data_IF_546573380143
#
_entry.id   IF_546573380143
#
_cell.length_a   1.000
_cell.length_b   1.000
_cell.length_c   1.000
_cell.angle_alpha   90.00
_cell.angle_beta   90.00
_cell.angle_gamma   90.00
#
_symmetry.space_group_name_H-M   'P 1'
#
loop_
_entity.id
_entity.type
_entity.pdbx_description
1 polymer ?
#
# COMPACT_ATOMS: atom_id res chain seq x y z
N UNK A 1 8.33 10.65 -6.28
CA UNK A 1 7.45 10.34 -7.44
C UNK A 1 5.69 10.65 -7.04
N UNK A 2 5.02 10.96 -7.89
CA UNK A 2 3.88 11.36 -7.45
C UNK A 2 2.66 11.67 -8.78
N UNK A 3 1.68 10.85 -8.68
CA UNK A 3 0.64 10.21 -9.59
C UNK A 3 -0.59 11.69 -9.45
N UNK A 4 -0.77 12.61 -10.55
CA UNK A 4 -1.77 13.38 -10.53
C UNK A 4 -2.96 13.00 -11.59
N UNK A 5 -3.87 12.64 -11.25
CA UNK A 5 -5.21 12.34 -12.45
C UNK A 5 -6.17 13.43 -11.72
N UNK A 6 -6.41 13.92 -13.41
CA UNK A 6 -7.37 15.22 -13.48
C UNK A 6 -9.14 14.52 -12.97
N UNK A 7 -9.03 13.10 -12.92
CA UNK A 7 -10.44 12.95 -12.63
C UNK A 7 -10.63 12.27 -10.52
N UNK A 8 -9.38 12.91 -9.95
CA UNK A 8 -9.67 12.94 -8.65
C UNK A 8 -11.00 13.61 -8.21
N UNK A 9 -11.33 13.00 -7.24
CA UNK A 9 -11.03 11.71 -6.36
C UNK A 9 -11.26 10.60 -6.88
N UNK A 10 -10.41 9.48 -6.66
CA UNK A 10 -10.72 8.52 -6.98
C UNK A 10 -10.77 7.12 -5.88
N UNK A 11 -11.60 6.35 -5.88
CA UNK A 11 -12.04 5.38 -4.69
C UNK A 11 -11.42 3.98 -5.15
N UNK A 12 -11.03 3.92 -3.93
CA UNK A 12 -10.08 2.58 -3.52
C UNK A 12 -11.20 1.69 -2.66
N UNK A 13 -12.52 1.62 -2.93
CA UNK A 13 -13.17 0.64 -1.93
C UNK A 13 -13.59 -0.74 -2.67
N UNK A 14 -12.59 -1.47 -1.99
CA UNK A 14 -12.95 -2.92 -2.34
C UNK A 14 -11.54 -3.61 -3.01
N UNK A 15 -11.29 -4.81 -3.07
CA UNK A 15 -10.26 -5.30 -3.97
C UNK A 15 -9.94 -5.04 -5.29
N UNK A 16 -11.00 -5.10 -5.95
CA UNK A 16 -11.01 -4.41 -7.31
C UNK A 16 -10.37 -3.89 -7.81
N UNK A 17 -11.13 -2.44 -7.03
CA UNK A 17 -10.92 -0.88 -7.08
C UNK A 17 -9.48 -0.85 -6.84
N UNK A 18 -8.52 -1.63 -5.76
CA UNK A 18 -7.71 -1.08 -5.45
C UNK A 18 -6.34 -1.60 -6.39
N UNK A 19 -6.93 -2.79 -6.81
CA UNK A 19 -6.29 -3.90 -7.37
C UNK A 19 -5.82 -2.89 -8.87
N UNK A 20 -6.94 -2.55 -9.63
CA UNK A 20 -6.83 -1.74 -10.73
C UNK A 20 -6.44 -0.49 -10.52
N UNK A 21 -6.25 0.47 -9.31
CA UNK A 21 -5.25 1.15 -9.02
C UNK A 21 -4.23 1.24 -9.00
N UNK A 22 -3.81 -0.14 -8.24
CA UNK A 22 -2.01 0.04 -7.84
C UNK A 22 -1.46 -0.82 -9.39
N UNK A 23 -2.11 -1.18 -10.14
CA UNK A 23 -1.37 -1.76 -11.32
C UNK A 23 -1.04 -0.79 -12.00
N UNK A 24 -1.93 0.32 -12.50
CA UNK A 24 -1.69 1.46 -12.67
C UNK A 24 -0.15 2.15 -12.27
N UNK A 25 0.05 1.83 -11.10
CA UNK A 25 1.03 2.79 -10.61
C UNK A 25 2.29 1.76 -10.63
N UNK A 26 2.09 0.53 -10.92
CA UNK A 26 3.43 -0.45 -11.38
C UNK A 26 3.83 -0.43 -12.68
N UNK A 27 2.34 0.28 -13.82
CA UNK A 27 2.76 -0.22 -15.17
C UNK A 27 3.87 0.60 -15.72
N UNK A 28 4.13 1.70 -14.89
CA UNK A 28 5.78 2.39 -15.50
C UNK A 28 6.84 1.83 -14.56
N UNK A 29 6.94 1.64 -13.82
CA UNK A 29 7.83 0.53 -12.64
C UNK A 29 8.63 -0.65 -13.32
N UNK A 30 10.09 -0.26 -13.32
CA UNK A 30 10.87 -1.18 -13.42
C UNK A 30 10.43 -2.78 -12.14
N UNK A 31 10.08 -3.66 -13.30
CA UNK A 31 9.52 -4.68 -12.49
C UNK A 31 10.59 -5.68 -11.79
N UNK A 32 12.00 -5.37 -11.56
CA UNK A 32 13.24 -5.72 -11.27
C UNK A 32 13.33 -5.08 -10.14
N UNK A 33 12.80 -4.07 -9.51
CA UNK A 33 13.00 -3.06 -8.66
C UNK A 33 11.76 -3.37 -7.48
N UNK A 34 11.99 -3.53 -6.24
CA UNK A 34 11.01 -3.12 -5.52
C UNK A 34 10.48 -1.69 -5.16
N UNK A 35 9.20 -1.95 -4.76
CA UNK A 35 8.80 -0.28 -4.83
C UNK A 35 7.17 -0.84 -3.78
N UNK A 36 7.39 0.02 -2.90
CA UNK A 36 6.09 0.46 -1.81
C UNK A 36 4.94 1.40 -2.55
N UNK A 37 4.13 1.52 -2.55
CA UNK A 37 2.72 2.28 -2.83
C UNK A 37 1.80 2.46 -1.39
N UNK A 38 1.75 3.63 -1.55
CA UNK A 38 0.97 3.93 -0.16
C UNK A 38 -0.19 4.54 -0.45
N UNK A 39 -1.39 4.77 -0.19
CA UNK A 39 -2.22 5.65 -0.98
C UNK A 39 -3.54 5.78 0.85
N UNK A 40 -3.23 6.98 1.28
CA UNK A 40 -4.22 7.41 2.30
C UNK A 40 -5.41 7.93 1.52
N UNK A 41 -6.44 7.26 2.48
CA UNK A 41 -7.75 7.32 1.87
C UNK A 41 -8.59 7.68 3.20
N UNK A 42 -9.85 8.88 2.92
CA UNK A 42 -10.53 9.26 3.59
C UNK A 42 -12.13 8.37 4.00
N UNK A 43 -13.01 8.64 5.22
CA UNK A 43 -14.01 7.62 5.00
C UNK A 43 -14.67 6.86 3.98
N UNK A 44 -15.09 7.57 2.77
CA UNK A 44 -15.26 6.99 1.72
C UNK A 44 -14.60 6.71 0.71
N UNK A 45 -13.02 6.17 0.99
CA UNK A 45 -12.25 5.71 0.15
C UNK A 45 -11.66 6.59 -0.94
N UNK A 46 -11.58 7.83 -0.63
CA UNK A 46 -11.34 8.37 -1.18
C UNK A 46 -10.14 8.66 -1.20
N UNK A 47 -8.96 8.73 -2.71
CA UNK A 47 -7.51 8.92 -2.38
C UNK A 47 -7.61 10.08 -2.02
N UNK A 48 -6.63 10.51 -0.67
CA UNK A 48 -6.27 11.87 -0.52
C UNK A 48 -4.33 12.02 -0.54
N UNK A 49 -3.73 11.21 -0.45
CA UNK A 49 -2.24 11.15 -0.73
C UNK A 49 -1.72 9.93 -1.09
N UNK A 50 -0.70 9.49 -2.07
CA UNK A 50 -0.43 9.09 -2.41
C UNK A 50 1.12 8.63 -2.59
N UNK A 51 1.95 8.00 -2.03
CA UNK A 51 3.54 8.31 -2.04
C UNK A 51 4.50 6.94 -2.43
N UNK A 52 5.47 6.97 -3.22
CA UNK A 52 6.01 6.02 -3.22
C UNK A 52 7.15 5.30 -2.59
N UNK A 53 7.72 4.78 -2.17
CA UNK A 53 9.04 4.57 -1.55
C UNK A 53 9.93 3.32 -1.99
N UNK A 54 11.32 3.42 -2.69
CA UNK A 54 11.80 2.63 -3.50
C UNK A 54 12.46 1.76 -2.13
N UNK A 55 12.54 0.55 -2.14
CA UNK A 55 13.16 -0.01 -1.10
C UNK A 55 14.28 -1.08 -1.85
N UNK A 56 15.05 -1.80 -0.71
CA UNK A 56 16.14 -2.74 -1.27
C UNK A 56 15.19 -4.10 -0.73
N UNK A 57 15.68 -4.83 -1.25
CA UNK A 57 14.93 -6.23 -0.63
C UNK A 57 15.31 -6.59 0.30
N UNK A 58 15.53 -6.06 1.44
CA UNK A 58 15.76 -6.41 2.69
C UNK A 58 14.75 -6.21 3.22
N UNK A 59 14.02 -5.56 3.14
CA UNK A 59 12.69 -5.29 4.13
C UNK A 59 13.03 -4.13 5.34
N UNK A 60 14.27 -4.01 5.55
CA UNK A 60 14.40 -2.72 6.58
C UNK A 60 14.21 -1.59 6.66
N UNK A 61 13.57 -1.25 5.32
CA UNK A 61 13.68 0.03 5.25
C UNK A 61 12.50 0.36 5.56
N UNK A 62 11.20 -0.21 5.84
CA UNK A 62 10.07 0.00 5.19
C UNK A 62 9.11 1.20 6.13
N UNK A 63 8.97 2.32 5.51
CA UNK A 63 8.88 3.85 6.37
C UNK A 63 7.64 3.85 6.93
N UNK A 64 8.12 3.24 7.65
CA UNK A 64 6.75 3.02 9.41
C UNK A 64 6.78 4.40 9.38
N UNK A 65 7.86 5.69 9.57
CA UNK A 65 7.73 6.48 10.47
C UNK A 65 6.83 8.14 9.28
N UNK A 66 7.48 7.77 8.12
CA UNK A 66 6.75 8.84 7.06
C UNK A 66 5.32 8.56 7.23
N UNK A 67 4.83 6.89 6.79
CA UNK A 67 3.15 6.91 6.54
C UNK A 67 2.61 6.92 7.79
N UNK A 68 3.17 7.15 9.04
CA UNK A 68 2.46 7.34 10.17
C UNK A 68 1.94 9.04 10.04
N UNK A 69 3.52 9.56 9.84
CA UNK A 69 3.38 11.09 10.06
C UNK A 69 2.47 12.07 8.46
N UNK A 70 2.29 11.03 7.77
CA UNK A 70 1.64 10.89 6.55
C UNK A 70 -0.05 11.09 6.76
N UNK A 71 -0.36 9.60 7.72
CA UNK A 71 -1.39 9.42 7.81
C UNK A 71 -2.31 10.72 8.89
N UNK A 72 -1.46 11.36 9.60
CA UNK A 72 -1.65 12.08 10.73
C UNK A 72 -1.91 13.82 10.29
N UNK A 73 -1.11 13.99 9.15
CA UNK A 73 -0.99 15.37 8.58
C UNK A 73 -2.39 15.27 7.42
N UNK A 74 -2.55 14.30 6.98
CA UNK A 74 -3.79 14.41 5.86
C UNK A 74 -5.14 13.93 6.37
N UNK A 75 -5.14 13.57 7.40
CA UNK A 75 -5.93 13.25 9.01
C UNK A 75 -6.98 11.54 7.88
N UNK A 76 -6.15 10.94 7.50
CA UNK A 76 -6.11 9.34 6.51
C UNK A 76 -7.04 8.73 7.73
N UNK A 77 -8.27 8.07 7.37
CA UNK A 77 -9.05 7.40 7.73
C UNK A 77 -8.65 5.82 7.45
N UNK A 78 -8.77 5.45 6.45
CA UNK A 78 -7.37 4.65 5.70
C UNK A 78 -6.45 4.29 4.92
N UNK A 79 -5.35 3.29 5.52
CA UNK A 79 -4.18 3.03 4.36
C UNK A 79 -4.69 1.78 3.63
N UNK A 80 -3.68 2.08 2.43
CA UNK A 80 -4.09 1.04 1.04
C UNK A 80 -2.66 0.71 0.96
N UNK A 81 -1.71 -0.63 1.20
CA UNK A 81 -0.42 -0.77 0.50
C UNK A 81 -0.57 -1.53 -0.59
N UNK A 82 0.28 -1.29 -1.16
CA UNK A 82 1.16 -2.04 -2.35
C UNK A 82 2.31 -2.24 -2.72
N UNK A 83 2.42 -3.52 -2.64
CA UNK A 83 4.66 -3.46 -3.51
C UNK A 83 4.50 -4.73 -4.30
N UNK A 84 5.58 -4.62 -4.99
CA UNK A 84 5.93 -5.75 -5.69
C UNK A 84 7.10 -6.65 -5.44
N UNK A 85 6.95 -7.94 -5.82
CA UNK A 85 7.94 -9.11 -5.42
C UNK A 85 8.44 -8.82 -6.91
N UNK A 86 9.78 -8.70 -6.86
CA UNK A 86 10.44 -9.03 -8.39
C UNK A 86 10.90 -10.56 -8.49
N UNK A 87 10.38 -11.20 -7.17
CA UNK A 87 10.97 -13.01 -7.79
C UNK A 87 9.75 -13.46 -8.40
N UNK A 88 8.98 -12.60 -8.60
CA UNK A 88 7.32 -13.46 -9.22
C UNK A 88 6.54 -14.41 -8.47
N UNK A 89 6.95 -14.35 -6.85
CA UNK A 89 5.98 -14.63 -5.86
C UNK A 89 5.32 -13.82 -5.27
N UNK A 90 3.94 -13.69 -5.45
CA UNK A 90 3.07 -12.83 -4.50
C UNK A 90 2.78 -13.52 -3.32
N UNK A 91 3.17 -14.50 -2.51
CA UNK A 91 3.40 -14.39 -1.36
C UNK A 91 3.89 -13.62 -0.03
N UNK A 92 3.20 -13.53 0.84
CA UNK A 92 3.57 -12.50 2.00
C UNK A 92 4.86 -13.02 2.67
N UNK A 93 6.13 -12.37 2.62
CA UNK A 93 7.12 -12.45 3.50
C UNK A 93 6.63 -12.43 5.00
N UNK A 94 7.70 -13.23 5.51
CA UNK A 94 7.42 -12.76 7.24
C UNK A 94 7.71 -11.17 7.53
N UNK A 95 8.37 -10.74 7.09
CA UNK A 95 9.09 -9.33 6.42
C UNK A 95 8.01 -8.74 6.65
N UNK A 96 7.10 -8.81 5.50
CA UNK A 96 5.94 -8.03 5.22
C UNK A 96 5.04 -8.45 6.47
N UNK A 97 4.67 -9.09 6.44
CA UNK A 97 3.47 -9.52 8.30
C UNK A 97 3.85 -8.45 8.90
N UNK A 98 5.21 -9.19 9.38
CA UNK A 98 5.62 -8.10 10.35
C UNK A 98 5.01 -6.71 10.14
N UNK A 99 5.84 -6.39 9.32
CA UNK A 99 5.79 -4.59 8.98
C UNK A 99 4.14 -3.96 9.20
N UNK A 100 3.43 -4.89 8.64
CA UNK A 100 2.06 -4.37 8.00
C UNK A 100 1.26 -4.61 9.28
N UNK A 101 1.87 -5.49 10.33
CA UNK A 101 1.26 -5.37 11.74
C UNK A 101 1.82 -4.36 12.41
N UNK A 102 2.67 -4.01 12.50
CA UNK A 102 3.39 -3.08 12.85
C UNK A 102 2.68 -1.58 12.83
N UNK A 103 2.62 -1.59 11.33
CA UNK A 103 1.74 -0.11 10.62
C UNK A 103 0.30 -0.33 11.56
N UNK A 104 -0.15 -1.28 11.10
CA UNK A 104 -1.87 -1.38 11.81
C UNK A 104 -1.68 -1.34 13.14
N UNK A 105 -0.82 -1.47 13.88
CA UNK A 105 -0.60 -0.90 15.41
C UNK A 105 -0.74 0.31 15.76
N UNK A 106 0.22 1.02 15.36
CA UNK A 106 0.15 2.69 15.17
C UNK A 106 -0.99 3.57 14.48
N UNK A 107 -1.34 3.20 13.52
CA UNK A 107 -2.37 3.40 12.89
C UNK A 107 -3.43 3.76 13.17
N UNK A 108 -3.93 2.51 14.42
CA UNK A 108 -5.27 2.59 15.41
C UNK A 108 -5.34 3.53 16.52
N UNK A 109 -3.59 4.13 17.14
CA UNK A 109 -3.48 5.25 17.80
C UNK A 109 -4.26 6.33 17.06
N UNK A 110 -4.04 6.56 15.50
CA UNK A 110 -5.07 7.99 15.04
C UNK A 110 -6.69 7.43 14.51
N UNK A 111 -6.87 6.57 15.03
CA UNK A 111 -8.47 6.06 14.25
C UNK A 111 -8.40 6.07 12.70
N UNK A 112 -6.92 5.25 12.51
CA UNK A 112 -6.74 4.73 10.77
C UNK A 112 -6.63 3.75 10.69
N UNK A 113 -7.29 2.75 9.67
CA UNK A 113 -7.23 1.67 9.73
C UNK A 113 -6.18 0.74 8.40
N UNK A 114 -4.92 0.03 8.26
CA UNK A 114 -4.85 -0.42 7.44
C UNK A 114 -5.91 -1.54 6.49
N UNK A 115 -6.12 -0.96 5.56
CA UNK A 115 -7.43 -1.80 4.75
C UNK A 115 -6.79 -2.54 4.06
N UNK A 116 -5.89 -2.89 3.52
CA UNK A 116 -5.17 -3.97 2.35
C UNK A 116 -3.71 -3.37 2.43
N UNK A 117 -3.02 -4.86 2.40
CA UNK A 117 -1.99 -4.53 1.90
C UNK A 117 -1.68 -5.96 0.33
N UNK A 118 -1.65 -5.26 -0.89
CA UNK A 118 -1.46 -5.90 -1.89
C UNK A 118 -0.41 -6.08 -2.54
N UNK A 119 0.08 -7.48 -2.46
CA UNK A 119 1.41 -7.72 -3.53
C UNK A 119 1.19 -8.40 -4.75
N UNK A 120 1.88 -7.51 -5.81
CA UNK A 120 2.06 -7.58 -6.87
C UNK A 120 3.48 -8.53 -7.63
N UNK A 121 2.84 -9.91 -8.21
CA UNK A 121 4.42 -10.53 -9.12
C UNK A 121 3.58 -11.44 -10.07
N UNK A 122 4.47 -11.02 -10.90
CA UNK A 122 4.26 -12.08 -12.08
C UNK A 122 3.06 -11.98 -12.82
N UNK A 123 2.04 -11.13 -12.66
CA UNK A 123 0.71 -10.78 -13.58
C UNK A 123 -0.13 -11.07 -12.22
N UNK A 124 0.11 -11.64 -11.01
CA UNK A 124 -0.48 -12.01 -9.51
C UNK A 124 -0.53 -11.22 -8.76
N UNK A 125 -1.83 -11.01 -8.05
CA UNK A 125 -1.93 -10.16 -6.90
C UNK A 125 -2.58 -10.93 -5.72
N UNK A 126 -1.82 -10.59 -4.48
CA UNK A 126 -2.00 -11.46 -3.46
C UNK A 126 -2.73 -10.48 -2.43
N UNK A 127 -3.55 -10.57 -1.82
CA UNK A 127 -4.20 -9.73 -0.86
C UNK A 127 -4.10 -10.05 0.87
N UNK A 128 -3.70 -9.45 1.30
CA UNK A 128 -3.36 -9.29 2.96
C UNK A 128 -5.01 -9.66 3.30
N UNK A 129 -5.97 -9.09 3.29
CA UNK A 129 -7.24 -9.08 3.87
C UNK A 129 -7.77 -10.42 3.31
N UNK A 130 -7.94 -10.66 2.05
CA UNK A 130 -8.65 -11.91 1.77
C UNK A 130 -8.04 -13.24 1.94
N UNK A 131 -6.29 -13.04 2.41
CA UNK A 131 -5.55 -14.29 3.47
C UNK A 131 -6.07 -14.41 4.60
N UNK A 132 -6.80 -13.50 5.21
CA UNK A 132 -6.64 -13.45 6.72
C UNK A 132 -5.78 -12.87 7.48
N UNK A 133 -5.04 -12.27 6.97
CA UNK A 133 -3.60 -11.48 7.27
C UNK A 133 -3.90 -9.91 7.90
N UNK A 134 -5.59 -9.40 7.79
CA UNK A 134 -5.02 -8.49 8.20
C UNK A 134 -6.78 -8.33 8.45
#
# INVERSE_FOLDING_TARGET
MRYQRAELPLKLNGLAAAKAFFAGCFADSDPRRESLWVAHVDEQARCLHLTRHDGDSAGASFPLREIIADAAEHGSAGIVLAHNHPSGDPSPSESDCRATRRLASAAEALDCAVLDHLIFAGGDCASFRKLGLL
#
